data_IF_171111345330
#
_entry.id   IF_171111345330
#
_cell.length_a   1.000
_cell.length_b   1.000
_cell.length_c   1.000
_cell.angle_alpha   90.00
_cell.angle_beta   90.00
_cell.angle_gamma   90.00
#
_symmetry.space_group_name_H-M   'P 1'
#
loop_
_entity.id
_entity.type
_entity.pdbx_description
1 polymer ?
#
# COMPACT_ATOMS: atom_id res chain seq x y z
N UNK A 1 4.38 9.69 -8.74
CA UNK A 1 3.06 9.70 -7.45
C UNK A 1 2.97 7.99 -8.27
N UNK A 2 3.09 6.95 -6.52
CA UNK A 2 2.45 5.42 -7.33
C UNK A 2 1.21 5.82 -7.06
N UNK A 3 0.01 5.13 -7.81
CA UNK A 3 -1.48 5.43 -7.79
C UNK A 3 -2.03 4.59 -6.59
N UNK A 4 -3.00 4.74 -5.71
CA UNK A 4 -3.43 4.37 -4.56
C UNK A 4 -3.89 3.44 -4.90
N UNK A 5 -4.27 2.96 -5.99
CA UNK A 5 -4.78 1.05 -6.93
C UNK A 5 -3.32 0.15 -7.05
N UNK A 6 -2.24 0.65 -6.95
CA UNK A 6 -1.05 -0.34 -7.84
C UNK A 6 -0.32 -1.11 -6.62
N UNK A 7 -0.92 -0.67 -5.45
CA UNK A 7 0.67 -1.03 -3.76
C UNK A 7 -0.15 -2.24 -3.78
N UNK A 8 0.03 -3.54 -3.47
CA UNK A 8 -0.19 -5.01 -3.01
C UNK A 8 0.79 -5.27 -2.16
N UNK A 9 -0.16 -5.85 -0.99
CA UNK A 9 0.74 -6.34 0.37
C UNK A 9 0.07 -7.94 0.35
N UNK A 10 1.29 -9.03 0.25
CA UNK A 10 0.90 -10.30 0.48
C UNK A 10 1.83 -11.43 1.30
N UNK A 11 1.30 -12.14 2.02
CA UNK A 11 1.94 -12.44 2.56
C UNK A 11 3.21 -13.57 2.35
N UNK A 12 4.63 -12.62 2.53
CA UNK A 12 5.91 -13.43 2.43
C UNK A 12 5.99 -14.70 3.11
N UNK A 13 6.89 -15.35 2.28
CA UNK A 13 6.70 -17.26 2.11
C UNK A 13 7.91 -17.58 3.24
N UNK A 14 8.63 -16.54 3.74
CA UNK A 14 9.80 -17.22 4.55
C UNK A 14 9.45 -16.73 6.09
N UNK A 15 8.56 -16.11 6.25
CA UNK A 15 8.46 -15.17 7.96
C UNK A 15 6.94 -15.61 8.31
N UNK A 16 6.63 -16.13 9.55
CA UNK A 16 5.35 -15.63 10.45
C UNK A 16 4.91 -14.03 9.85
N UNK A 17 5.44 -13.24 9.92
CA UNK A 17 5.12 -11.71 9.99
C UNK A 17 6.09 -11.01 8.79
N UNK A 18 6.49 -11.89 8.07
CA UNK A 18 7.12 -11.22 6.98
C UNK A 18 5.71 -10.97 5.93
N UNK A 19 6.06 -9.98 4.73
CA UNK A 19 5.05 -9.47 3.97
C UNK A 19 5.57 -9.10 3.13
N UNK A 20 5.48 -8.95 1.63
CA UNK A 20 5.88 -8.41 0.38
C UNK A 20 4.77 -7.53 -0.01
N UNK A 21 5.72 -6.13 -0.04
CA UNK A 21 5.11 -5.15 -0.96
C UNK A 21 4.99 -5.23 -2.19
N UNK A 22 4.17 -5.02 -3.20
CA UNK A 22 4.98 -5.18 -4.96
C UNK A 22 3.56 -4.09 -5.52
N UNK A 23 3.79 -3.75 -6.77
CA UNK A 23 3.11 -3.19 -7.76
C UNK A 23 2.41 -3.97 -8.34
N UNK A 24 0.72 -4.22 -9.46
CA UNK A 24 0.84 -4.32 -10.47
C UNK A 24 1.01 -4.08 -11.47
N UNK A 25 1.89 -2.82 -11.48
CA UNK A 25 2.34 -2.38 -12.59
C UNK A 25 3.84 -3.06 -13.50
N UNK A 26 3.81 -3.24 -14.69
CA UNK A 26 4.84 -3.89 -14.97
C UNK A 26 5.85 -3.08 -14.53
N UNK A 27 7.65 -3.85 -14.24
CA UNK A 27 8.64 -3.34 -13.95
C UNK A 27 9.17 -2.11 -14.49
N UNK A 28 8.55 -1.89 -15.92
CA UNK A 28 9.63 -0.72 -16.85
C UNK A 28 8.29 0.71 -16.14
N UNK A 29 7.35 0.26 -16.00
CA UNK A 29 6.33 1.64 -15.13
C UNK A 29 6.82 2.01 -13.60
N UNK A 30 7.35 0.17 -13.55
CA UNK A 30 7.49 0.65 -11.95
C UNK A 30 8.45 2.60 -11.18
N UNK A 31 8.27 3.26 -11.14
CA UNK A 31 9.05 4.60 -11.05
C UNK A 31 9.95 4.26 -9.38
N UNK A 32 9.23 3.73 -8.28
CA UNK A 32 9.96 3.25 -7.32
C UNK A 32 10.70 2.44 -7.03
N UNK A 33 12.34 2.00 -7.50
CA UNK A 33 13.17 0.86 -7.69
C UNK A 33 13.09 -0.05 -6.60
N UNK A 34 12.62 0.00 -5.33
CA UNK A 34 12.74 -0.74 -3.59
C UNK A 34 11.55 -1.64 -3.79
N UNK A 35 10.86 -1.64 -5.06
CA UNK A 35 9.59 -2.79 -5.23
C UNK A 35 9.92 -4.05 -5.98
N UNK A 36 9.96 -4.88 -5.58
CA UNK A 36 9.25 -5.70 -4.90
C UNK A 36 10.01 -5.51 -3.25
N UNK A 37 9.34 -4.91 -2.21
CA UNK A 37 10.09 -4.79 -0.74
C UNK A 37 9.61 -6.45 -0.07
N UNK A 38 10.31 -7.24 0.71
CA UNK A 38 9.80 -7.54 2.17
C UNK A 38 10.23 -6.69 3.14
N UNK A 39 9.22 -6.84 4.24
CA UNK A 39 8.83 -5.62 5.47
C UNK A 39 8.39 -6.75 6.34
N UNK A 40 9.11 -6.71 7.58
CA UNK A 40 8.73 -7.94 8.87
C UNK A 40 8.38 -6.69 9.88
N UNK A 41 6.63 -7.05 10.09
CA UNK A 41 5.72 -6.55 10.81
C UNK A 41 5.98 -6.38 12.19
N UNK A 42 5.80 -4.97 13.00
CA UNK A 42 6.25 -5.35 14.20
C UNK A 42 5.41 -6.21 14.81
N UNK A 43 6.23 -7.11 15.63
CA UNK A 43 5.29 -7.61 17.36
C UNK A 43 5.78 -6.90 18.22
N UNK A 44 5.02 -6.49 18.67
CA UNK A 44 4.94 -5.86 20.34
C UNK A 44 5.47 -6.62 21.37
N UNK A 45 6.65 -6.71 21.76
CA UNK A 45 7.15 -7.60 22.81
C UNK A 45 6.15 -7.76 24.00
N UNK A 46 5.19 -6.95 24.78
CA UNK A 46 4.42 -6.87 25.49
C UNK A 46 2.94 -7.48 24.95
N UNK A 47 2.92 -8.03 23.79
CA UNK A 47 1.57 -8.36 22.97
C UNK A 47 0.55 -7.30 22.80
N UNK A 48 0.59 -5.98 23.20
CA UNK A 48 -0.09 -4.91 22.92
C UNK A 48 -0.54 -4.12 21.85
N UNK A 49 -0.19 -5.21 20.93
CA UNK A 49 -0.14 -4.90 19.57
C UNK A 49 -0.44 -6.62 18.70
N UNK A 50 -1.66 -7.04 18.14
CA UNK A 50 -1.58 -7.92 17.77
C UNK A 50 -1.07 -7.35 16.29
N UNK A 51 -0.20 -8.97 15.80
CA UNK A 51 -0.01 -9.02 14.51
C UNK A 51 -0.77 -8.48 13.76
N UNK A 52 -0.61 -8.25 12.19
CA UNK A 52 -1.56 -7.81 11.40
C UNK A 52 -2.05 -9.09 10.75
N UNK A 53 -3.15 -9.86 10.94
CA UNK A 53 -3.98 -10.41 10.39
C UNK A 53 -4.17 -10.93 8.84
N UNK A 54 -3.67 -12.30 8.87
CA UNK A 54 -3.14 -12.62 7.13
C UNK A 54 -4.70 -12.69 6.58
N UNK A 55 -5.79 -12.10 7.12
CA UNK A 55 -6.98 -11.93 6.29
C UNK A 55 -7.41 -10.85 6.14
N UNK A 56 -6.87 -9.85 7.15
CA UNK A 56 -7.13 -8.39 6.35
C UNK A 56 -6.10 -7.86 5.13
N UNK A 57 -4.89 -9.08 5.19
CA UNK A 57 -4.04 -8.21 4.45
C UNK A 57 -4.38 -8.85 2.74
N UNK A 58 -5.25 -10.26 2.79
CA UNK A 58 -5.65 -10.44 1.39
C UNK A 58 -7.00 -9.74 1.48
N UNK A 59 -7.62 -9.33 1.86
CA UNK A 59 -8.92 -8.44 1.66
C UNK A 59 -8.13 -7.22 1.44
N UNK A 60 -7.03 -6.53 1.62
CA UNK A 60 -6.53 -5.23 1.10
C UNK A 60 -5.63 -5.71 -0.47
N UNK A 61 -5.20 -6.96 -0.28
CA UNK A 61 -4.83 -7.33 -1.93
C UNK A 61 -6.17 -7.48 -2.79
N UNK A 62 -7.26 -7.35 -2.67
CA UNK A 62 -8.34 -7.63 -3.16
C UNK A 62 -8.54 -6.43 -3.88
N UNK A 63 -8.80 -5.40 -2.39
CA UNK A 63 -8.89 -3.89 -3.12
C UNK A 63 -7.88 -3.70 -4.10
N UNK A 64 -6.39 -3.69 -3.69
CA UNK A 64 -5.63 -2.91 -4.43
C UNK A 64 -6.02 -3.54 -5.48
N UNK A 65 -6.37 -4.56 -5.68
CA UNK A 65 -6.38 -5.31 -7.30
C UNK A 65 -7.23 -4.55 -8.29
N UNK A 66 -8.42 -4.91 -7.56
CA UNK A 66 -9.85 -4.29 -7.99
C UNK A 66 -9.61 -2.73 -8.27
N UNK A 67 -8.76 -1.76 -7.78
CA UNK A 67 -8.64 -0.30 -8.30
C UNK A 67 -7.76 -0.33 -9.38
N UNK A 68 -6.77 -1.34 -9.05
CA UNK A 68 -5.78 -1.60 -10.03
C UNK A 68 -6.60 -1.59 -11.63
N UNK A 69 -7.56 -3.07 -11.49
CA UNK A 69 -8.08 -3.28 -12.96
C UNK A 69 -9.17 -2.59 -13.33
N UNK A 70 -9.59 -1.56 -12.45
CA UNK A 70 -10.85 -1.15 -12.52
C UNK A 70 -10.38 0.96 -12.85
N UNK A 71 -9.26 1.37 -12.54
CA UNK A 71 -8.78 2.47 -13.01
C UNK A 71 -9.16 3.52 -11.70
N UNK A 72 -10.09 2.95 -10.90
CA UNK A 72 -10.69 3.82 -9.83
C UNK A 72 -9.88 4.23 -8.52
N UNK A 73 -8.47 3.76 -8.67
CA UNK A 73 -7.39 4.14 -7.93
C UNK A 73 -6.64 5.00 -8.57
N UNK A 74 -6.22 5.29 -9.93
CA UNK A 74 -5.74 6.79 -10.95
C UNK A 74 -6.95 7.93 -10.78
N UNK A 75 -8.58 7.93 -10.45
CA UNK A 75 -9.78 8.34 -10.25
C UNK A 75 -9.43 9.04 -8.48
N UNK A 76 -9.13 8.19 -8.01
CA UNK A 76 -9.09 8.68 -6.53
C UNK A 76 -7.77 9.48 -6.18
N UNK A 77 -7.04 9.34 -6.73
CA UNK A 77 -5.54 9.95 -6.67
C UNK A 77 -6.06 11.56 -7.30
N UNK A 78 -6.66 11.61 -8.61
CA UNK A 78 -6.90 12.77 -9.53
C UNK A 78 -7.64 13.43 -8.41
N UNK A 79 -8.95 13.41 -7.25
CA UNK A 79 -9.76 13.77 -6.89
C UNK A 79 -9.14 14.05 -5.59
N UNK A 80 -8.33 13.22 -5.02
CA UNK A 80 -7.27 13.91 -4.06
C UNK A 80 -6.35 15.11 -3.61
N UNK A 81 -5.74 15.26 -5.79
CA UNK A 81 -4.93 16.10 -6.17
C UNK A 81 -5.54 17.26 -5.85
N UNK A 82 -7.03 16.99 -6.92
CA UNK A 82 -7.82 18.10 -6.71
C UNK A 82 -8.73 18.64 -5.51
N UNK A 83 -8.75 18.35 -3.87
CA UNK A 83 -8.67 18.16 -3.00
C UNK A 83 -7.42 18.88 -1.66
N UNK A 84 -6.26 18.62 -2.73
CA UNK A 84 -4.77 19.58 -2.09
C UNK A 84 -4.36 20.85 -2.07
N UNK A 85 -5.74 21.36 -2.32
CA UNK A 85 -5.24 22.86 -2.96
C UNK A 85 -5.50 23.78 -1.36
N UNK A 86 -5.94 23.16 -0.51
CA UNK A 86 -6.48 23.98 0.81
C UNK A 86 -5.24 23.81 2.14
N UNK A 87 -4.17 23.03 2.31
CA UNK A 87 -3.66 22.73 3.43
C UNK A 87 -1.91 22.63 2.98
N UNK A 88 -1.24 23.77 3.44
CA UNK A 88 0.05 23.71 3.20
C UNK A 88 0.66 22.64 4.36
N UNK A 89 1.31 21.57 4.31
CA UNK A 89 1.73 21.28 5.42
C UNK A 89 2.68 21.53 6.51
N UNK A 90 2.98 23.23 6.44
CA UNK A 90 3.32 23.71 7.27
C UNK A 90 2.27 24.39 8.61
N UNK A 91 1.48 23.86 8.67
CA UNK A 91 0.03 24.22 9.20
C UNK A 91 0.04 25.65 9.91
N UNK A 92 0.34 26.97 9.21
CA UNK A 92 0.08 28.18 8.97
C UNK A 92 -1.21 28.68 8.06
N UNK A 93 -2.02 29.14 8.78
CA UNK A 93 -3.28 29.32 8.03
C UNK A 93 -2.73 30.84 8.70
#
# INVERSE_FOLDING_TARGET
MISSGTLNFRLGVAQPNGYQISSYLPSVSLRDPKLPVTRELYISKDGTIDPPMPRLLAIHSAIAHILHLSTAGEYIDRILDHEEIGVRADGVI
#
